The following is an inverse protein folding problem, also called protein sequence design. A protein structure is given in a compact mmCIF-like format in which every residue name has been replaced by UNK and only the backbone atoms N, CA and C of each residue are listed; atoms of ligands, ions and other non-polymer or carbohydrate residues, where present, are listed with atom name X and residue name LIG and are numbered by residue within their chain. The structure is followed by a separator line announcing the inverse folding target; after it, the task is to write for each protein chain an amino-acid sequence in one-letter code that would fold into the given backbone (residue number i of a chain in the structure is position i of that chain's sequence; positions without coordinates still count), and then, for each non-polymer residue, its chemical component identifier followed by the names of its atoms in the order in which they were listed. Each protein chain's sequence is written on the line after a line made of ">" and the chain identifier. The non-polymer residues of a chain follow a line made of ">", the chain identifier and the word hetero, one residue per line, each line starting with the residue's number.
data_IF_529863366611
#
_entry.id   IF_529863366611
#
_cell.length_a   1.000
_cell.length_b   1.000
_cell.length_c   1.000
_cell.angle_alpha   90.00
_cell.angle_beta   90.00
_cell.angle_gamma   90.00
#
_symmetry.space_group_name_H-M   'P 1'
#
loop_
_entity.id
_entity.type
_entity.pdbx_description
1 polymer ?
#
# COMPACT_ATOMS: atom_id res chain seq x y z
N UNK A 1 3.49 -19.42 -26.09
CA UNK A 1 3.49 -18.05 -25.65
C UNK A 1 3.59 -17.13 -24.07
N UNK A 2 4.79 -17.31 -24.00
CA UNK A 2 5.02 -17.08 -22.70
C UNK A 2 4.89 -15.46 -22.15
N UNK A 3 3.37 -15.26 -22.10
CA UNK A 3 2.78 -14.26 -21.06
C UNK A 3 3.45 -13.61 -19.99
N UNK A 4 4.52 -13.16 -19.79
CA UNK A 4 5.06 -12.18 -18.75
C UNK A 4 4.20 -11.96 -17.70
N UNK A 5 3.97 -12.97 -16.65
CA UNK A 5 3.33 -12.47 -15.62
C UNK A 5 4.40 -11.96 -14.03
N UNK A 6 5.62 -12.50 -14.67
CA UNK A 6 6.64 -11.76 -13.45
C UNK A 6 6.54 -10.70 -12.91
N UNK A 7 6.52 -9.92 -13.22
CA UNK A 7 6.03 -8.50 -13.34
C UNK A 7 5.29 -8.06 -12.06
N UNK A 8 4.24 -8.84 -11.47
CA UNK A 8 3.48 -8.63 -10.81
C UNK A 8 3.90 -9.30 -9.73
N UNK A 9 4.48 -10.55 -9.77
CA UNK A 9 4.97 -11.49 -8.31
C UNK A 9 5.95 -10.72 -7.94
N UNK A 10 6.91 -10.02 -8.75
CA UNK A 10 8.21 -9.51 -8.21
C UNK A 10 7.81 -7.73 -7.25
N UNK A 11 6.45 -7.59 -7.86
CA UNK A 11 6.14 -6.17 -6.72
C UNK A 11 5.67 -6.55 -5.51
N UNK A 12 4.73 -8.38 -5.75
CA UNK A 12 4.02 -9.20 -4.55
C UNK A 12 5.41 -9.29 -3.77
N UNK A 13 6.48 -9.33 -3.59
CA UNK A 13 7.58 -10.35 -3.10
C UNK A 13 8.70 -8.86 -2.86
N UNK A 14 8.22 -7.37 -2.67
CA UNK A 14 9.04 -6.64 -2.28
C UNK A 14 8.65 -6.59 -0.06
N UNK A 15 9.36 -6.88 0.30
CA UNK A 15 9.19 -7.53 1.95
C UNK A 15 9.10 -5.51 2.22
N UNK A 16 7.96 -5.59 3.19
CA UNK A 16 7.77 -4.02 3.80
C UNK A 16 7.51 -4.33 5.58
N UNK A 17 8.13 -3.17 6.46
CA UNK A 17 8.18 -3.13 7.49
C UNK A 17 7.36 -1.75 7.77
N UNK A 18 6.72 -2.03 9.03
CA UNK A 18 5.67 -0.80 9.69
C UNK A 18 6.94 0.37 9.74
N UNK A 19 6.53 1.45 9.63
CA UNK A 19 6.90 2.47 10.16
C UNK A 19 7.07 2.57 11.99
N UNK A 20 8.05 3.03 12.36
CA UNK A 20 7.71 2.98 14.09
C UNK A 20 8.59 3.97 14.51
N UNK A 21 8.07 5.54 14.96
CA UNK A 21 6.41 5.55 14.98
C UNK A 21 6.22 5.94 13.83
N UNK A 22 4.91 5.95 13.78
CA UNK A 22 4.45 6.22 12.72
C UNK A 22 4.22 7.26 12.17
N UNK A 23 4.48 8.46 13.42
CA UNK A 23 4.44 9.98 12.79
C UNK A 23 5.87 10.16 11.91
N UNK A 24 6.95 9.34 11.65
CA UNK A 24 8.18 9.79 10.79
C UNK A 24 8.13 9.26 9.37
N UNK A 25 6.80 8.63 9.51
CA UNK A 25 6.39 8.54 7.49
C UNK A 25 6.48 10.08 6.98
N UNK A 26 7.09 9.75 5.65
CA UNK A 26 7.37 10.64 4.84
C UNK A 26 6.10 11.17 3.75
N UNK A 27 4.90 10.27 4.09
CA UNK A 27 3.93 10.42 2.65
C UNK A 27 2.87 10.35 4.09
N UNK A 28 2.16 10.58 3.43
CA UNK A 28 0.61 10.67 4.72
C UNK A 28 -0.44 9.57 3.76
N UNK A 29 -0.92 8.65 5.01
CA UNK A 29 -1.55 7.68 4.48
C UNK A 29 -3.41 7.81 5.03
N UNK A 30 -4.13 7.93 4.17
CA UNK A 30 -5.45 8.25 4.60
C UNK A 30 -6.13 6.97 4.94
N UNK A 31 -7.28 7.43 5.50
CA UNK A 31 -8.26 6.47 5.75
C UNK A 31 -7.82 5.35 6.49
N UNK A 32 -7.62 5.40 7.58
CA UNK A 32 -6.18 4.55 8.72
C UNK A 32 -5.53 3.60 7.92
N UNK A 33 -5.35 3.71 6.93
CA UNK A 33 -3.44 3.12 6.18
C UNK A 33 -2.36 3.36 7.13
N UNK A 34 -1.63 1.84 7.25
CA UNK A 34 -0.59 2.54 7.80
C UNK A 34 0.52 2.66 7.02
N UNK A 35 1.59 3.65 7.48
CA UNK A 35 2.49 3.38 6.58
C UNK A 35 4.14 2.45 6.91
N UNK A 36 3.95 2.13 5.75
CA UNK A 36 5.30 1.06 5.71
C UNK A 36 7.07 1.51 4.76
N UNK A 37 7.85 1.01 4.73
CA UNK A 37 9.02 1.33 4.01
C UNK A 37 9.16 0.16 3.40
N UNK A 38 9.98 0.24 1.94
CA UNK A 38 10.61 -1.01 1.74
C UNK A 38 11.55 -1.64 2.42
N UNK A 39 11.95 -2.92 2.87
CA UNK A 39 12.94 -3.36 3.87
C UNK A 39 14.20 -2.92 2.79
N UNK A 40 14.10 -3.48 1.52
CA UNK A 40 15.62 -3.49 0.29
C UNK A 40 15.82 -1.60 0.32
N UNK A 41 14.85 -0.42 0.25
CA UNK A 41 15.43 0.64 0.40
C UNK A 41 14.10 1.23 1.36
N UNK A 42 14.52 1.72 2.30
CA UNK A 42 14.00 2.49 3.43
C UNK A 42 13.68 3.90 3.00
N UNK A 43 14.31 4.44 2.21
CA UNK A 43 13.76 6.03 1.95
C UNK A 43 12.44 5.99 0.98
N UNK A 44 11.35 4.77 0.79
CA UNK A 44 10.93 4.82 -0.30
C UNK A 44 9.53 3.98 0.77
N UNK A 45 8.93 5.28 1.14
CA UNK A 45 7.37 4.80 1.91
C UNK A 45 6.21 4.39 1.27
N UNK A 46 5.60 3.87 1.37
CA UNK A 46 4.36 3.29 0.89
C UNK A 46 3.26 3.07 1.98
N UNK A 47 2.10 3.23 1.85
CA UNK A 47 0.83 3.22 2.52
C UNK A 47 0.31 1.58 2.41
N UNK A 48 0.03 0.92 3.46
CA UNK A 48 -0.93 -0.61 3.72
C UNK A 48 -2.21 -0.17 3.47
N UNK A 49 -3.07 -0.17 3.04
CA UNK A 49 -4.79 0.14 2.87
C UNK A 49 -4.75 -0.86 3.53
N UNK A 50 -6.65 -0.84 4.10
CA UNK A 50 -7.33 -1.57 4.95
C UNK A 50 -8.20 -2.47 3.55
N UNK A 51 -7.40 -3.97 3.89
CA UNK A 51 -7.84 -4.84 2.60
C UNK A 51 -9.56 -4.75 2.14
N UNK A 52 -9.40 -4.54 0.72
CA UNK A 52 -11.18 -4.68 0.66
C UNK A 52 -11.67 -2.88 0.73
N UNK A 53 -11.52 -2.47 1.56
CA UNK A 53 -12.23 -1.17 2.15
C UNK A 53 -11.49 0.17 0.99
N UNK A 54 -10.14 0.34 1.06
CA UNK A 54 -9.48 1.16 0.40
C UNK A 54 -8.40 1.64 -0.52
N UNK A 55 -8.07 1.75 -1.43
CA UNK A 55 -7.25 0.94 -2.30
C UNK A 55 -6.32 2.82 -3.00
N UNK A 56 -5.81 2.66 -3.61
CA UNK A 56 -4.33 3.53 -4.21
C UNK A 56 -3.34 3.85 -3.05
N UNK A 57 -2.33 4.57 -3.91
CA UNK A 57 -0.94 4.71 -3.33
C UNK A 57 -1.00 5.53 -1.74
N UNK A 58 -2.21 6.22 -1.56
CA UNK A 58 -2.23 7.00 -0.15
C UNK A 58 -3.57 6.21 0.26
N UNK A 59 -4.06 5.25 -0.06
CA UNK A 59 -5.36 4.76 0.66
C UNK A 59 -6.48 5.29 0.36
N UNK A 60 -6.47 6.53 -0.33
CA UNK A 60 -7.36 7.40 -0.35
C UNK A 60 -9.09 7.00 -1.66
N UNK A 61 -9.09 5.81 -2.44
CA UNK A 61 -9.84 5.99 -2.84
C UNK A 61 -10.71 4.77 -1.96
N UNK A 62 -12.22 4.76 -1.89
CA UNK A 62 -12.94 3.78 -1.30
C UNK A 62 -13.19 2.70 -2.22
N UNK A 63 -12.95 1.38 -1.90
CA UNK A 63 -13.22 -0.02 -2.68
C UNK A 63 -14.77 -0.07 -3.07
N UNK A 64 -15.15 -0.77 -4.17
CA UNK A 64 -16.40 -0.69 -4.48
C UNK A 64 -17.67 -0.90 -3.23
N UNK A 65 -17.03 -1.99 -2.44
CA UNK A 65 -18.08 -2.24 -1.17
C UNK A 65 -19.23 -0.94 -0.43
N UNK A 66 -17.59 0.38 -0.32
CA UNK A 66 -18.40 1.35 0.48
C UNK A 66 -18.56 2.42 -1.09
N UNK A 67 -19.04 2.36 -2.01
CA UNK A 67 -19.00 3.21 -3.03
C UNK A 67 -21.05 2.19 -3.70
N UNK A 68 -21.54 1.42 -2.96
CA UNK A 68 -22.51 1.14 -3.53
C UNK A 68 -23.82 1.70 -2.04
N UNK A 69 -23.01 2.29 -1.45
CA UNK A 69 -23.61 2.84 -0.25
C UNK A 69 -24.02 4.40 -0.54
N UNK A 70 -24.04 4.68 -1.64
CA UNK A 70 -24.93 6.07 -2.00
C UNK A 70 -25.26 6.32 -3.33
#
# INVERSE_FOLDING_TARGET
>A
MYSNNIQWEILAQQRKAFVNPQSECRIKCLNGGFCAYLVDDPTIHTCLCLLNVYYGDRCQYAGMFLSIYH
#
